data_IF_550540147524
#
_entry.id   IF_550540147524
#
_cell.length_a   1.000
_cell.length_b   1.000
_cell.length_c   1.000
_cell.angle_alpha   90.00
_cell.angle_beta   90.00
_cell.angle_gamma   90.00
#
_symmetry.space_group_name_H-M   'P 1'
#
loop_
_entity.id
_entity.type
_entity.pdbx_description
1 polymer ?
#
# COMPACT_ATOMS: atom_id res chain seq x y z
N UNK A 1 6.06 -5.71 -28.82
CA UNK A 1 6.79 -5.37 -27.70
C UNK A 1 7.90 -6.67 -27.97
N UNK A 2 8.75 -5.91 -28.42
CA UNK A 2 9.87 -6.74 -28.91
C UNK A 2 11.23 -6.48 -28.33
N UNK A 3 11.25 -6.44 -26.86
CA UNK A 3 12.24 -6.31 -26.14
C UNK A 3 12.74 -5.32 -26.22
N UNK A 4 12.70 -3.91 -27.43
CA UNK A 4 12.88 -2.84 -27.28
C UNK A 4 13.20 -1.74 -25.74
N UNK A 5 14.24 -0.86 -25.93
CA UNK A 5 14.04 -0.40 -24.42
C UNK A 5 12.83 0.49 -24.07
N UNK A 6 12.69 0.43 -23.03
CA UNK A 6 10.91 1.51 -22.91
C UNK A 6 11.18 3.12 -23.03
N UNK A 7 10.32 3.88 -23.50
CA UNK A 7 10.63 4.87 -23.30
C UNK A 7 9.47 5.89 -23.07
N UNK A 8 9.72 6.46 -21.90
CA UNK A 8 9.11 7.04 -20.33
C UNK A 8 9.10 8.37 -20.45
N UNK A 9 7.56 8.97 -19.98
CA UNK A 9 8.13 10.16 -19.54
C UNK A 9 7.37 10.36 -18.35
N UNK A 10 7.75 11.48 -17.19
CA UNK A 10 7.23 11.90 -16.26
C UNK A 10 6.21 13.07 -16.44
N UNK A 11 4.76 12.30 -15.47
CA UNK A 11 4.01 13.33 -15.62
C UNK A 11 3.54 13.86 -14.46
N UNK A 12 3.23 15.09 -14.15
CA UNK A 12 3.29 15.09 -12.89
C UNK A 12 3.69 16.47 -12.55
N UNK A 13 3.63 17.46 -11.05
CA UNK A 13 3.00 16.71 -9.95
C UNK A 13 1.67 16.31 -9.78
N UNK A 14 0.89 15.31 -9.30
CA UNK A 14 -0.29 15.06 -8.92
C UNK A 14 -0.14 15.98 -7.50
N UNK A 15 -0.87 16.47 -6.96
CA UNK A 15 -0.38 16.79 -5.62
C UNK A 15 -1.73 16.08 -4.66
N UNK A 16 -1.87 15.72 -3.89
CA UNK A 16 -2.94 15.22 -2.49
C UNK A 16 -2.54 16.04 -1.27
N UNK A 17 -3.77 16.66 -0.30
CA UNK A 17 -3.47 16.79 0.84
C UNK A 17 -3.62 15.90 1.55
N UNK A 18 -3.02 15.47 2.83
CA UNK A 18 -2.55 14.07 3.32
C UNK A 18 -3.13 14.63 4.25
N UNK A 19 -4.54 14.55 5.15
CA UNK A 19 -4.81 14.32 6.84
C UNK A 19 -4.72 13.12 6.96
N UNK A 20 -4.29 13.28 8.78
CA UNK A 20 -3.92 11.93 9.53
C UNK A 20 -4.31 12.09 10.81
N UNK A 21 -5.55 11.52 11.57
CA UNK A 21 -5.95 11.30 12.71
C UNK A 21 -4.87 10.06 13.44
N UNK A 22 -4.93 10.36 14.44
CA UNK A 22 -4.66 9.22 15.33
C UNK A 22 -5.84 9.24 16.26
N UNK A 23 -6.51 8.04 16.17
CA UNK A 23 -7.64 7.48 17.50
C UNK A 23 -7.47 6.79 18.20
N UNK A 24 -6.93 7.14 19.07
CA UNK A 24 -6.48 6.62 20.71
C UNK A 24 -7.54 5.57 21.24
N UNK A 25 -7.31 4.45 21.58
CA UNK A 25 -7.73 3.04 21.71
C UNK A 25 -7.92 3.16 23.61
N UNK A 26 -6.79 3.00 23.80
CA UNK A 26 -6.16 2.66 25.28
C UNK A 26 -4.78 3.37 25.64
N UNK A 27 -4.97 3.27 27.09
CA UNK A 27 -3.37 4.10 27.81
C UNK A 27 -2.97 3.92 28.74
N UNK A 28 -2.42 3.44 28.80
CA UNK A 28 -1.46 2.53 30.13
C UNK A 28 -0.93 3.33 30.71
N UNK A 29 -1.21 4.14 31.80
CA UNK A 29 -0.42 4.88 32.96
C UNK A 29 1.06 4.12 33.22
N UNK A 30 0.34 2.62 33.47
CA UNK A 30 1.80 2.15 34.62
C UNK A 30 2.66 1.23 33.33
N UNK A 31 2.69 1.36 31.95
CA UNK A 31 3.68 0.93 31.55
C UNK A 31 3.92 2.29 29.95
N UNK A 32 3.17 3.39 30.79
CA UNK A 32 3.51 4.54 29.93
C UNK A 32 3.61 4.96 28.70
N UNK A 33 2.15 4.42 28.41
CA UNK A 33 1.87 4.05 26.79
C UNK A 33 0.36 4.43 26.30
N UNK A 34 0.45 4.57 25.09
CA UNK A 34 -0.44 4.80 24.40
C UNK A 34 -0.78 3.65 23.02
N UNK A 35 -1.92 3.32 23.04
CA UNK A 35 -2.65 2.30 21.55
C UNK A 35 -3.32 3.14 21.02
N UNK A 36 -3.28 3.23 19.82
CA UNK A 36 -3.89 4.02 19.05
C UNK A 36 -3.97 3.42 17.46
N UNK A 37 -5.14 3.82 16.84
CA UNK A 37 -4.48 3.44 15.05
C UNK A 37 -4.65 4.62 14.45
N UNK A 38 -4.55 4.47 13.06
CA UNK A 38 -3.95 5.38 11.97
C UNK A 38 -4.77 5.89 11.30
N UNK A 39 -5.39 6.53 11.02
CA UNK A 39 -6.23 6.91 10.08
C UNK A 39 -5.73 8.20 9.37
N UNK A 40 -5.61 7.63 7.79
CA UNK A 40 -5.49 8.47 6.44
C UNK A 40 -6.61 8.67 5.56
N UNK A 41 -6.60 10.14 5.14
CA UNK A 41 -7.39 10.79 4.01
C UNK A 41 -6.63 11.68 3.55
N UNK A 42 -6.78 11.08 2.14
CA UNK A 42 -6.13 11.69 0.68
C UNK A 42 -7.15 12.53 -0.13
N UNK A 43 -6.89 13.98 -0.29
CA UNK A 43 -7.62 15.24 -1.01
C UNK A 43 -6.55 15.22 -2.42
N UNK A 44 -7.47 15.18 -3.19
CA UNK A 44 -6.74 16.00 -4.73
C UNK A 44 -6.80 17.69 -4.07
N UNK A 45 -5.58 18.30 -4.64
CA UNK A 45 -5.25 19.08 -4.49
C UNK A 45 -5.01 20.15 -6.05
N UNK A 46 -6.16 20.29 -6.56
CA UNK A 46 -5.91 20.86 -7.84
C UNK A 46 -5.57 22.17 -8.31
N UNK A 47 -5.13 23.03 -7.38
CA UNK A 47 -4.25 24.40 -7.45
C UNK A 47 -2.93 24.08 -7.21
N UNK A 48 -2.80 22.65 -6.78
CA UNK A 48 -1.33 22.96 -6.21
C UNK A 48 -0.44 21.77 -7.17
N UNK A 49 -1.74 20.98 -8.25
CA UNK A 49 -1.16 19.99 -9.26
C UNK A 49 -0.90 21.17 -10.34
N UNK A 50 -1.45 22.34 -10.44
CA UNK A 50 -1.29 23.62 -11.32
C UNK A 50 -2.22 22.81 -12.27
N UNK A 51 -1.59 22.61 -13.65
CA UNK A 51 -2.41 22.49 -14.70
C UNK A 51 -3.15 21.14 -14.95
N UNK A 52 -2.36 20.15 -14.16
CA UNK A 52 -3.04 18.39 -13.74
C UNK A 52 -4.22 18.62 -13.27
N UNK A 53 -5.17 17.35 -13.89
CA UNK A 53 -6.06 16.63 -13.33
C UNK A 53 -5.99 15.29 -12.97
N UNK A 54 -6.30 14.84 -12.08
CA UNK A 54 -6.39 13.69 -11.84
C UNK A 54 -7.44 12.44 -12.43
N UNK A 55 -7.85 13.17 -13.26
CA UNK A 55 -9.04 12.94 -14.52
C UNK A 55 -7.62 12.61 -16.03
N UNK A 56 -6.60 13.02 -15.31
CA UNK A 56 -5.46 12.92 -16.60
C UNK A 56 -5.22 10.73 -16.84
N UNK A 57 -4.93 10.81 -18.21
CA UNK A 57 -5.43 9.35 -18.37
C UNK A 57 -3.82 9.41 -18.46
N UNK A 58 -3.01 8.39 -18.03
CA UNK A 58 -1.79 7.34 -18.33
C UNK A 58 -1.75 5.74 -18.72
N UNK A 59 -0.96 5.82 -19.58
CA UNK A 59 -0.35 4.34 -20.33
C UNK A 59 0.58 3.47 -19.17
N UNK A 60 0.37 3.00 -18.40
CA UNK A 60 1.29 2.12 -17.37
C UNK A 60 1.08 0.85 -17.67
N UNK A 61 2.08 0.21 -17.16
CA UNK A 61 1.90 -1.16 -17.20
C UNK A 61 1.23 -2.41 -15.96
N UNK A 62 0.36 -3.09 -16.67
CA UNK A 62 -0.10 -3.75 -15.70
C UNK A 62 -0.22 -4.19 -14.33
N UNK A 63 0.16 -3.74 -13.59
CA UNK A 63 0.68 -4.20 -12.13
C UNK A 63 0.10 -5.00 -11.63
N UNK A 64 -1.11 -5.04 -11.73
CA UNK A 64 -2.63 -6.09 -11.12
C UNK A 64 -1.63 -7.70 -11.41
N UNK A 65 -1.99 -7.62 -13.12
CA UNK A 65 -1.67 -8.67 -13.53
C UNK A 65 -0.40 -9.15 -13.68
N UNK A 66 0.52 -7.86 -14.13
CA UNK A 66 2.23 -8.31 -13.44
C UNK A 66 2.46 -9.22 -11.80
N UNK A 67 1.57 -8.73 -11.09
CA UNK A 67 1.96 -9.10 -10.03
C UNK A 67 1.11 -10.17 -9.47
N UNK A 68 0.25 -10.58 -10.72
CA UNK A 68 -0.41 -12.03 -10.66
C UNK A 68 0.36 -12.85 -11.70
N UNK A 69 0.82 -12.95 -12.68
CA UNK A 69 2.17 -13.53 -13.09
C UNK A 69 3.15 -14.09 -12.60
N UNK A 70 4.04 -12.91 -12.17
CA UNK A 70 4.86 -12.81 -11.13
C UNK A 70 4.40 -13.84 -9.88
N UNK A 71 4.01 -14.17 -9.62
CA UNK A 71 2.88 -15.16 -8.32
C UNK A 71 2.81 -16.24 -8.70
N UNK A 72 2.17 -16.79 -9.81
CA UNK A 72 1.85 -17.64 -10.31
C UNK A 72 3.36 -18.80 -10.94
N UNK A 73 3.79 -18.01 -11.51
CA UNK A 73 5.09 -18.19 -12.01
C UNK A 73 6.14 -18.83 -11.03
N UNK A 74 5.80 -18.12 -9.90
CA UNK A 74 6.78 -18.82 -8.50
C UNK A 74 5.92 -19.76 -7.92
N UNK A 75 5.08 -20.29 -7.87
CA UNK A 75 4.41 -20.84 -7.46
C UNK A 75 3.67 -22.10 -8.18
N UNK A 76 3.38 -21.97 -9.46
CA UNK A 76 2.83 -23.13 -10.09
C UNK A 76 3.31 -22.57 -11.92
N UNK A 77 4.34 -22.48 -12.07
CA UNK A 77 4.58 -21.93 -13.43
C UNK A 77 4.19 -22.66 -14.53
N UNK A 78 3.61 -24.00 -14.32
CA UNK A 78 2.77 -24.30 -15.68
C UNK A 78 1.66 -24.12 -16.38
N UNK A 79 1.10 -23.10 -14.99
CA UNK A 79 -0.65 -22.54 -15.07
C UNK A 79 -0.07 -21.22 -15.79
N UNK A 80 0.97 -20.23 -16.37
CA UNK A 80 0.92 -18.91 -16.53
C UNK A 80 0.03 -19.36 -18.24
N UNK A 81 0.05 -20.42 -19.27
CA UNK A 81 -0.63 -20.18 -20.31
C UNK A 81 -2.00 -19.87 -19.88
N UNK A 82 -2.73 -19.88 -19.17
CA UNK A 82 -3.61 -20.24 -18.80
C UNK A 82 -4.03 -18.37 -18.62
N UNK A 83 -3.27 -18.11 -17.85
CA UNK A 83 -3.55 -16.42 -17.36
C UNK A 83 -3.58 -15.97 -19.01
N UNK A 84 -2.58 -16.40 -19.53
CA UNK A 84 -2.73 -15.70 -20.94
C UNK A 84 -4.66 -15.37 -21.72
N UNK A 85 -4.93 -16.86 -21.52
CA UNK A 85 -6.67 -17.27 -21.95
C UNK A 85 -7.36 -16.57 -20.99
N UNK A 86 -7.06 -16.27 -19.76
CA UNK A 86 -8.28 -15.13 -18.98
C UNK A 86 -8.15 -13.69 -19.05
N UNK A 87 -7.40 -13.21 -20.05
CA UNK A 87 -6.55 -11.95 -20.12
C UNK A 87 -7.91 -11.08 -20.56
N UNK A 88 -8.79 -11.44 -21.94
CA UNK A 88 -9.59 -10.71 -22.52
C UNK A 88 -11.44 -10.86 -21.52
N UNK A 89 -11.30 -11.76 -20.39
CA UNK A 89 -12.29 -11.34 -19.83
C UNK A 89 -11.94 -11.10 -18.11
N UNK A 90 -11.14 -10.74 -17.94
CA UNK A 90 -10.54 -9.76 -16.55
C UNK A 90 -10.31 -9.22 -17.16
N UNK A 91 -9.72 -8.37 -18.52
CA UNK A 91 -9.08 -6.90 -18.78
C UNK A 91 -10.34 -6.86 -20.15
N UNK A 92 -11.51 -6.86 -20.06
CA UNK A 92 -12.03 -6.60 -22.00
C UNK A 92 -11.44 -5.41 -22.35
N UNK A 93 -11.21 -5.53 -23.28
CA UNK A 93 -10.31 -4.25 -24.51
C UNK A 93 -9.26 -4.71 -23.83
N UNK A 94 -8.17 -4.95 -23.56
CA UNK A 94 -6.83 -5.43 -23.56
C UNK A 94 -6.37 -5.77 -24.73
N UNK A 95 -5.10 -4.58 -25.56
CA UNK A 95 -5.01 -4.56 -26.13
C UNK A 95 -3.45 -5.18 -25.98
N UNK A 96 -2.68 -4.85 -24.98
CA UNK A 96 -0.99 -5.41 -24.79
C UNK A 96 -0.97 -4.92 -23.02
N UNK A 97 -0.12 -5.38 -22.52
CA UNK A 97 0.70 -5.39 -21.35
C UNK A 97 -0.19 -4.23 -20.41
N UNK A 98 -0.27 -3.23 -21.04
CA UNK A 98 -0.41 -1.57 -20.68
C UNK A 98 -2.25 -1.46 -19.91
N UNK A 99 -2.22 -0.72 -19.19
CA UNK A 99 -3.84 0.15 -18.83
C UNK A 99 -3.47 1.41 -19.32
N UNK A 100 -4.52 1.86 -19.76
CA UNK A 100 -4.99 3.32 -19.79
C UNK A 100 -5.47 3.61 -19.60
N UNK A 101 -5.09 4.34 -18.27
CA UNK A 101 -6.36 4.35 -16.56
C UNK A 101 -6.14 6.01 -16.11
N UNK A 102 -7.11 6.23 -15.69
CA UNK A 102 -6.69 7.55 -15.21
C UNK A 102 -5.87 7.91 -13.51
N UNK A 103 -5.47 8.59 -13.54
CA UNK A 103 -4.40 8.87 -12.23
C UNK A 103 -5.07 8.64 -11.14
N UNK A 104 -6.14 8.96 -10.68
CA UNK A 104 -7.06 8.37 -9.80
C UNK A 104 -7.66 7.45 -9.15
N UNK A 105 -7.97 6.83 -10.41
CA UNK A 105 -7.99 5.38 -11.03
C UNK A 105 -7.26 4.72 -10.34
N UNK A 106 -5.83 4.63 -10.57
CA UNK A 106 -4.92 3.60 -10.24
C UNK A 106 -4.75 4.07 -9.08
N UNK A 107 -4.63 5.38 -8.55
CA UNK A 107 -4.20 5.47 -7.04
C UNK A 107 -5.02 5.44 -6.47
N UNK A 108 -6.50 5.42 -6.55
CA UNK A 108 -7.28 5.80 -5.19
C UNK A 108 -8.87 4.91 -5.42
N UNK A 109 -9.35 5.10 -6.78
CA UNK A 109 -10.57 4.55 -6.84
C UNK A 109 -10.82 3.30 -7.33
N UNK A 110 -9.58 2.92 -8.20
CA UNK A 110 -9.14 1.59 -8.62
C UNK A 110 -9.49 0.89 -10.00
N UNK A 111 -8.60 0.01 -10.48
CA UNK A 111 -9.18 -0.59 -11.74
C UNK A 111 -9.52 -1.85 -11.81
N UNK A 112 -10.72 -1.86 -12.24
CA UNK A 112 -11.48 -3.19 -11.90
C UNK A 112 -11.25 -4.41 -12.99
N UNK A 113 -11.52 -5.49 -12.05
CA UNK A 113 -10.82 -6.76 -12.77
C UNK A 113 -12.41 -7.58 -12.98
N UNK A 114 -12.80 -7.76 -13.89
CA UNK A 114 -14.06 -8.23 -14.32
C UNK A 114 -13.79 -10.04 -14.33
N UNK A 115 -15.01 -10.70 -13.20
CA UNK A 115 -15.16 -11.83 -12.96
C UNK A 115 -16.36 -12.71 -13.32
N UNK A 116 -16.80 -12.28 -14.38
CA UNK A 116 -18.13 -12.21 -14.91
C UNK A 116 -18.25 -13.64 -15.36
N UNK A 117 -17.43 -13.65 -16.09
CA UNK A 117 -17.36 -15.07 -17.31
C UNK A 117 -17.06 -16.68 -17.06
N UNK A 118 -18.36 -17.06 -16.65
CA UNK A 118 -17.84 -18.76 -16.34
C UNK A 118 -16.67 -19.58 -16.36
N UNK A 119 -15.90 -19.28 -17.92
CA UNK A 119 -14.65 -19.67 -17.91
C UNK A 119 -13.54 -19.71 -17.16
N UNK A 120 -13.37 -18.21 -15.96
CA UNK A 120 -12.47 -17.99 -15.37
C UNK A 120 -13.08 -17.33 -14.03
N UNK A 121 -14.25 -18.67 -13.94
CA UNK A 121 -14.89 -18.66 -12.20
C UNK A 121 -13.79 -19.00 -11.60
N UNK A 122 -12.97 -20.53 -11.35
CA UNK A 122 -12.16 -20.70 -10.58
C UNK A 122 -10.74 -19.65 -10.08
N UNK A 123 -10.74 -18.87 -11.27
CA UNK A 123 -9.52 -18.28 -11.47
C UNK A 123 -10.34 -16.95 -10.25
N UNK A 124 -11.24 -16.84 -10.66
CA UNK A 124 -11.60 -15.60 -9.67
C UNK A 124 -11.70 -15.62 -8.63
N UNK A 125 -12.34 -16.76 -7.93
CA UNK A 125 -12.93 -17.50 -6.93
C UNK A 125 -11.07 -17.83 -6.10
N UNK A 126 -9.92 -17.85 -6.88
CA UNK A 126 -8.79 -18.29 -6.33
C UNK A 126 -7.94 -16.73 -6.27
N UNK A 127 -8.01 -16.17 -6.88
CA UNK A 127 -7.85 -14.43 -6.67
C UNK A 127 -8.93 -14.00 -5.44
N UNK A 128 -9.74 -14.13 -5.42
CA UNK A 128 -10.69 -13.49 -4.04
C UNK A 128 -9.84 -13.89 -2.33
N UNK A 129 -10.06 -15.62 -2.76
CA UNK A 129 -9.28 -16.62 -1.57
C UNK A 129 -8.11 -15.43 -1.16
N UNK A 130 -6.92 -15.19 -1.79
CA UNK A 130 -6.08 -15.00 -1.75
C UNK A 130 -5.46 -13.34 -2.41
N UNK A 131 -6.75 -12.94 -2.46
CA UNK A 131 -6.52 -11.08 -2.48
C UNK A 131 -5.55 -10.31 -1.58
N UNK A 132 -4.50 -9.81 -2.33
CA UNK A 132 -3.71 -8.68 -1.61
C UNK A 132 -4.92 -7.83 -1.24
N UNK A 133 -3.95 -6.76 -0.09
CA UNK A 133 -4.69 -6.04 1.06
C UNK A 133 -4.68 -4.08 -0.59
N UNK A 134 -4.20 -4.19 -1.49
CA UNK A 134 -4.22 -3.35 -2.68
C UNK A 134 -5.39 -4.35 -3.57
N UNK A 135 -6.07 -4.82 -3.06
CA UNK A 135 -7.28 -5.50 -3.72
C UNK A 135 -8.76 -5.38 -2.78
N UNK A 136 -9.86 -5.02 -3.84
CA UNK A 136 -10.73 -4.49 -2.59
C UNK A 136 -11.82 -5.45 -3.68
N UNK A 137 -13.03 -5.88 -3.26
CA UNK A 137 -14.51 -6.53 -3.87
C UNK A 137 -14.95 -5.68 -4.36
N UNK A 138 -15.48 -5.42 -5.11
CA UNK A 138 -16.71 -4.19 -5.62
C UNK A 138 -17.76 -4.63 -5.14
N UNK A 139 -18.43 -3.33 -5.27
CA UNK A 139 -19.71 -3.29 -4.94
C UNK A 139 -20.88 -4.59 -5.28
N UNK A 140 -20.61 -4.91 -6.60
CA UNK A 140 -21.49 -5.73 -7.11
C UNK A 140 -21.12 -7.53 -6.60
N UNK A 141 -20.25 -7.07 -5.49
CA UNK A 141 -19.50 -8.62 -4.74
C UNK A 141 -19.12 -9.69 -5.53
N UNK A 142 -19.14 -9.45 -6.94
CA UNK A 142 -18.19 -10.45 -8.35
C UNK A 142 -16.96 -9.76 -8.53
N UNK A 143 -16.72 -8.74 -9.16
CA UNK A 143 -15.52 -8.37 -9.26
C UNK A 143 -14.38 -7.52 -8.08
N UNK A 144 -13.27 -7.73 -8.94
CA UNK A 144 -12.56 -7.32 -7.88
C UNK A 144 -11.85 -6.21 -8.41
N UNK A 145 -11.33 -5.13 -7.23
CA UNK A 145 -10.95 -3.35 -8.23
C UNK A 145 -9.92 -3.37 -7.12
N UNK A 146 -8.48 -3.47 -8.59
CA UNK A 146 -7.10 -3.07 -7.39
C UNK A 146 -6.72 -1.57 -7.58
N UNK A 147 -5.89 -1.13 -6.61
CA UNK A 147 -5.32 0.71 -6.59
C UNK A 147 -4.26 0.46 -5.66
N UNK A 148 -3.36 1.28 -5.96
CA UNK A 148 -2.06 1.24 -5.50
C UNK A 148 -2.59 1.89 -4.03
N UNK A 149 -3.23 3.22 -3.34
CA UNK A 149 -3.19 3.57 -2.60
C UNK A 149 -4.71 3.39 -2.24
N UNK A 150 -5.78 2.92 -2.57
CA UNK A 150 -7.33 3.11 -2.13
C UNK A 150 -7.53 2.31 -1.10
N UNK A 151 -6.46 1.23 -0.67
CA UNK A 151 -6.43 0.33 0.76
C UNK A 151 -5.85 1.04 2.16
N UNK A 152 -5.59 2.56 1.66
CA UNK A 152 -4.67 3.26 3.22
C UNK A 152 -5.55 4.38 3.04
N UNK A 153 -6.49 4.96 2.20
CA UNK A 153 -7.23 5.76 2.15
C UNK A 153 -8.43 5.72 3.10
N UNK A 154 -8.98 6.20 4.04
CA UNK A 154 -10.04 6.08 4.93
C UNK A 154 -10.32 4.65 5.82
N UNK A 155 -8.72 4.02 5.79
CA UNK A 155 -8.93 2.88 6.43
C UNK A 155 -8.11 3.18 8.14
N UNK A 156 -8.23 2.19 8.81
CA UNK A 156 -7.02 2.02 9.88
C UNK A 156 -6.15 1.26 9.90
N UNK A 157 -5.07 1.97 10.02
CA UNK A 157 -3.67 1.29 10.03
C UNK A 157 -3.59 1.18 11.42
N UNK A 158 -3.12 -0.62 11.87
CA UNK A 158 -2.66 -0.77 13.72
C UNK A 158 -3.33 -1.76 13.62
N UNK A 159 -3.89 -2.10 15.52
CA UNK A 159 -3.17 -1.12 16.86
C UNK A 159 -1.45 -0.69 16.31
N UNK A 160 -1.36 0.26 16.85
CA UNK A 160 0.04 0.92 17.43
C UNK A 160 -0.11 0.84 18.91
N UNK A 161 1.12 0.53 19.41
CA UNK A 161 1.31 0.96 20.74
C UNK A 161 2.53 1.32 20.60
N UNK A 162 2.62 2.62 21.39
CA UNK A 162 3.67 3.73 21.48
C UNK A 162 4.20 4.29 22.82
N UNK A 163 5.18 4.52 22.91
CA UNK A 163 5.57 5.21 24.27
C UNK A 163 5.44 7.24 24.37
N UNK A 164 4.63 7.19 25.49
CA UNK A 164 4.24 8.51 25.54
C UNK A 164 5.74 9.26 26.15
N UNK A 165 6.19 8.69 27.34
CA UNK A 165 7.35 9.43 27.98
C UNK A 165 6.86 10.68 28.49
N UNK A 166 5.93 10.53 29.63
CA UNK A 166 5.77 11.17 31.12
C UNK A 166 6.73 10.73 32.03
N UNK A 167 6.80 9.27 32.11
CA UNK A 167 7.52 8.39 33.26
C UNK A 167 8.72 8.26 32.56
N UNK A 168 8.81 7.92 31.32
CA UNK A 168 10.16 6.81 30.56
C UNK A 168 10.49 8.32 29.68
N UNK A 169 11.95 8.20 29.57
CA UNK A 169 12.25 9.17 28.63
C UNK A 169 12.44 8.82 27.48
N UNK A 170 12.14 7.79 26.96
CA UNK A 170 11.72 7.85 26.03
C UNK A 170 10.40 7.80 25.25
N UNK A 171 10.44 8.98 24.63
CA UNK A 171 9.26 9.22 23.97
C UNK A 171 8.74 8.73 22.10
N UNK A 172 7.51 8.06 22.10
CA UNK A 172 7.27 8.10 20.71
C UNK A 172 7.75 7.10 20.29
N UNK A 173 8.60 5.76 20.70
CA UNK A 173 8.83 4.91 19.83
C UNK A 173 7.97 3.94 20.36
N UNK A 174 8.05 2.62 19.01
CA UNK A 174 6.74 2.27 18.79
C UNK A 174 7.47 0.86 19.38
N UNK A 175 6.35 0.37 20.31
CA UNK A 175 6.82 -1.13 21.29
C UNK A 175 5.77 -1.67 21.02
N UNK A 176 4.68 -1.85 20.41
CA UNK A 176 4.01 -2.89 19.22
C UNK A 176 3.49 -2.15 17.50
N UNK A 177 3.13 -2.95 17.30
CA UNK A 177 2.38 -2.90 16.19
C UNK A 177 1.46 -4.52 15.84
N UNK A 178 0.15 -4.53 15.72
CA UNK A 178 -0.65 -5.39 15.86
C UNK A 178 -0.59 -6.45 16.83
N UNK A 179 -0.04 -5.77 18.08
CA UNK A 179 0.08 -6.94 19.28
C UNK A 179 1.33 -7.62 19.25
N UNK A 180 2.13 -7.80 18.05
CA UNK A 180 3.66 -8.10 17.91
C UNK A 180 4.73 -6.98 18.09
N UNK A 181 5.83 -7.63 18.92
CA UNK A 181 7.39 -6.79 18.81
C UNK A 181 8.21 -6.80 17.85
N UNK A 182 7.99 -7.56 16.95
CA UNK A 182 8.76 -7.74 15.66
C UNK A 182 7.27 -7.90 14.60
N UNK A 183 8.23 -7.70 13.55
CA UNK A 183 7.66 -8.28 12.19
C UNK A 183 7.76 -9.75 11.87
N UNK A 184 7.26 -10.58 11.13
CA UNK A 184 7.27 -11.78 10.01
C UNK A 184 8.04 -11.91 8.83
N UNK A 185 7.72 -10.47 8.28
CA UNK A 185 8.22 -10.20 6.81
C UNK A 185 9.39 -10.90 6.24
N UNK A 186 10.09 -10.16 6.83
CA UNK A 186 11.68 -10.15 6.52
C UNK A 186 12.49 -11.57 7.31
N UNK A 187 13.46 -11.91 6.29
CA UNK A 187 14.32 -13.35 7.12
C UNK A 187 14.63 -12.95 8.12
N UNK A 188 15.63 -14.11 8.53
CA UNK A 188 16.65 -13.76 9.96
C UNK A 188 17.58 -12.59 10.37
N UNK A 189 17.26 -12.10 11.45
CA UNK A 189 17.89 -10.69 11.71
C UNK A 189 17.58 -9.49 11.94
N UNK A 190 18.12 -8.28 12.41
CA UNK A 190 17.58 -7.06 13.12
C UNK A 190 16.60 -6.55 11.86
N UNK A 191 16.10 -7.44 10.84
CA UNK A 191 15.01 -6.20 10.03
C UNK A 191 13.63 -6.26 10.56
N UNK A 192 13.15 -7.45 11.60
CA UNK A 192 11.64 -7.45 12.13
C UNK A 192 12.02 -6.71 13.13
N UNK A 193 12.78 -6.27 13.55
CA UNK A 193 12.95 -4.78 14.60
C UNK A 193 11.64 -3.92 14.32
N UNK A 194 11.12 -3.54 15.35
CA UNK A 194 10.51 -1.99 15.46
C UNK A 194 10.89 -1.14 16.10
N UNK A 195 11.41 -0.33 15.18
CA UNK A 195 12.23 0.88 15.77
C UNK A 195 11.99 2.34 15.03
N UNK A 196 12.02 2.95 16.39
CA UNK A 196 11.45 4.57 16.36
C UNK A 196 10.23 5.03 16.25
N UNK A 197 9.50 6.30 15.88
CA UNK A 197 8.59 6.66 15.73
C UNK A 197 7.33 6.08 14.50
N UNK A 198 6.23 6.52 14.79
CA UNK A 198 5.31 6.46 13.70
C UNK A 198 6.04 7.77 12.63
N UNK A 199 6.77 8.64 12.83
CA UNK A 199 7.16 9.90 11.87
C UNK A 199 6.30 11.22 11.77
N UNK A 200 5.14 10.82 12.12
CA UNK A 200 4.38 11.95 12.81
C UNK A 200 4.90 12.76 14.40
N UNK A 201 5.64 12.33 14.67
CA UNK A 201 6.22 13.15 16.09
C UNK A 201 7.68 12.89 16.07
N UNK A 202 8.64 13.99 16.00
CA UNK A 202 9.64 13.93 16.64
C UNK A 202 9.52 15.13 17.56
N UNK A 203 10.39 14.28 18.78
CA UNK A 203 10.39 15.20 19.86
C UNK A 203 11.91 16.19 19.92
N UNK A 204 12.20 17.44 20.48
CA UNK A 204 12.81 18.24 20.66
C UNK A 204 13.98 17.60 20.91
N UNK A 205 14.93 17.51 20.41
CA UNK A 205 16.25 16.73 20.82
C UNK A 205 17.28 17.87 21.17
N UNK A 206 17.60 17.91 22.54
CA UNK A 206 18.44 18.60 23.17
C UNK A 206 20.15 18.56 22.80
N UNK A 207 20.69 17.53 22.14
CA UNK A 207 21.42 17.67 21.29
C UNK A 207 21.15 17.01 19.83
N UNK A 208 22.17 17.18 18.60
CA UNK A 208 21.95 16.24 17.41
C UNK A 208 21.75 14.98 17.82
N UNK A 209 20.82 14.14 17.30
CA UNK A 209 21.33 12.85 17.07
C UNK A 209 21.72 12.31 16.08
N UNK A 210 22.83 11.28 16.20
CA UNK A 210 23.72 10.88 14.90
C UNK A 210 22.31 9.71 14.00
N UNK A 211 21.51 9.44 14.61
CA UNK A 211 20.62 8.55 13.44
C UNK A 211 18.67 8.86 14.34
N UNK A 212 18.33 8.61 13.02
CA UNK A 212 16.62 8.76 13.47
C UNK A 212 16.13 7.80 12.64
N UNK A 213 15.25 6.71 13.90
CA UNK A 213 14.68 5.61 13.17
C UNK A 213 13.05 6.16 12.99
N UNK A 214 12.85 5.51 11.27
CA UNK A 214 10.99 5.81 11.70
C UNK A 214 10.36 4.48 11.52
N UNK A 215 8.89 3.84 11.60
CA UNK A 215 8.42 2.80 10.95
C UNK A 215 7.07 3.16 10.31
N UNK A 216 7.42 3.50 9.50
CA UNK A 216 6.60 3.67 8.02
C UNK A 216 5.48 2.19 7.65
N UNK A 217 4.66 2.95 6.86
CA UNK A 217 3.78 1.97 5.91
C UNK A 217 3.92 0.83 5.44
N UNK A 218 5.90 1.29 4.95
CA UNK A 218 6.40 0.55 4.39
C UNK A 218 7.10 -1.34 4.71
N UNK A 219 6.41 -1.49 5.89
CA UNK A 219 6.28 -2.81 6.65
C UNK A 219 7.97 -3.08 7.01
N UNK A 220 8.65 -1.73 7.24
CA UNK A 220 10.31 -2.07 7.84
C UNK A 220 10.65 -0.75 8.14
N UNK A 221 11.34 -0.34 9.28
CA UNK A 221 12.10 0.65 9.65
C UNK A 221 12.81 0.90 8.97
N UNK A 222 12.95 2.50 8.63
CA UNK A 222 13.95 3.24 7.77
C UNK A 222 14.80 3.93 8.65
N UNK A 223 16.43 3.57 8.64
CA UNK A 223 17.06 4.30 9.53
C UNK A 223 18.31 5.37 7.94
N UNK A 224 18.94 5.95 8.30
CA UNK A 224 20.08 6.79 7.42
C UNK A 224 20.85 5.35 6.93
N UNK A 225 21.55 5.22 5.49
CA UNK A 225 22.11 4.24 4.65
C UNK A 225 23.46 5.40 5.53
N UNK A 226 24.25 3.98 6.34
CA UNK A 226 25.15 4.04 6.57
C UNK A 226 26.50 3.73 5.22
#
# INVERSE_FOLDING_TARGET
MNGERPIVKQVGPYIYDLFIERQIIDIDEATDTVRYYLKKHYVFNSTASGCRDDNDVLTIINMALLGTVLKINSMLPALLPIVYEALPYIYPNIIDIFLRVKVKDILFEGVTLYCSAPEISSICLATRAAKPEMMRIAANEKDLVFSLFGSFNDTLLGPFKMTRGLVNTQRGSIVLYQDEKELDVWGDGGCNMLNGSDGGIFFQMKEPVKTIYTFPEFLRYVGPLV
#
